data_IF_504426463200
#
_entry.id   IF_504426463200
#
_cell.length_a   1.000
_cell.length_b   1.000
_cell.length_c   1.000
_cell.angle_alpha   90.00
_cell.angle_beta   90.00
_cell.angle_gamma   90.00
#
_symmetry.space_group_name_H-M   'P 1'
#
loop_
_entity.id
_entity.type
_entity.pdbx_description
1 polymer ?
#
# COMPACT_ATOMS: atom_id res chain seq x y z
N UNK A 1 15.64 66.74 -8.88
CA UNK A 1 16.81 65.67 -8.42
C UNK A 1 16.07 64.72 -7.11
N UNK A 2 15.73 63.72 -7.10
CA UNK A 2 15.67 62.46 -6.39
C UNK A 2 14.38 61.27 -6.97
N UNK A 3 15.19 60.43 -7.83
CA UNK A 3 14.99 59.18 -8.66
C UNK A 3 15.73 58.22 -9.16
N UNK A 4 17.19 58.90 -8.99
CA UNK A 4 17.85 57.93 -9.11
C UNK A 4 18.36 57.22 -8.11
N UNK A 5 18.15 56.58 -6.81
CA UNK A 5 19.58 56.01 -5.61
C UNK A 5 18.69 54.68 -5.01
N UNK A 6 17.79 54.14 -6.05
CA UNK A 6 16.91 52.95 -5.30
C UNK A 6 17.71 51.79 -5.76
N UNK A 7 18.44 51.83 -7.02
CA UNK A 7 18.52 50.80 -8.17
C UNK A 7 20.19 50.07 -7.37
N UNK A 8 20.82 50.75 -6.49
CA UNK A 8 21.94 50.38 -6.33
C UNK A 8 21.86 49.28 -4.56
N UNK A 9 20.80 49.56 -4.24
CA UNK A 9 20.59 48.67 -2.65
C UNK A 9 20.29 47.64 -2.67
N UNK A 10 19.60 46.85 -4.11
CA UNK A 10 19.02 45.60 -3.99
C UNK A 10 19.99 44.75 -5.20
N UNK A 11 21.27 44.97 -5.68
CA UNK A 11 22.19 44.49 -6.47
C UNK A 11 23.32 43.75 -5.86
N UNK A 12 23.30 43.23 -4.27
CA UNK A 12 24.36 42.95 -3.50
C UNK A 12 24.06 41.15 -2.85
N UNK A 13 22.71 41.00 -2.95
CA UNK A 13 22.50 39.82 -2.32
C UNK A 13 21.98 38.91 -3.29
N UNK A 14 21.93 38.81 -4.78
CA UNK A 14 21.03 37.77 -5.43
C UNK A 14 21.97 36.17 -5.72
N UNK A 15 23.17 36.53 -5.01
CA UNK A 15 23.82 35.43 -4.63
C UNK A 15 23.84 34.30 -3.51
N UNK A 16 23.16 34.80 -2.63
CA UNK A 16 22.76 34.19 -0.61
C UNK A 16 21.23 33.21 -0.99
N UNK A 17 20.61 33.67 -1.82
CA UNK A 17 19.06 33.47 -1.43
C UNK A 17 19.28 31.97 -2.71
N UNK A 18 19.51 32.15 -3.84
CA UNK A 18 19.49 30.54 -4.55
C UNK A 18 19.97 29.48 -3.78
N UNK A 19 20.96 29.32 -2.78
CA UNK A 19 21.70 28.32 -2.03
C UNK A 19 20.82 27.79 -0.98
N UNK A 20 19.76 28.36 -0.52
CA UNK A 20 18.66 28.39 0.52
C UNK A 20 17.52 27.22 0.37
N UNK A 21 17.06 27.75 -0.89
CA UNK A 21 16.19 26.20 -1.71
C UNK A 21 16.88 24.98 -1.72
N UNK A 22 17.37 24.33 -0.21
CA UNK A 22 17.07 23.14 -0.22
C UNK A 22 15.78 22.24 -0.66
N UNK A 23 15.59 21.74 -2.02
CA UNK A 23 14.58 21.22 -2.27
C UNK A 23 14.74 19.93 -1.33
N UNK A 24 13.16 20.55 -0.32
CA UNK A 24 13.63 19.31 1.03
C UNK A 24 13.12 18.23 0.08
N UNK A 25 13.59 17.02 -0.18
CA UNK A 25 13.41 15.82 -0.72
C UNK A 25 12.78 15.19 0.17
N UNK A 26 11.44 14.92 0.10
CA UNK A 26 10.73 14.03 1.41
C UNK A 26 11.57 12.47 1.43
N UNK A 27 11.99 11.73 2.31
CA UNK A 27 12.27 10.27 1.73
C UNK A 27 11.73 9.54 1.23
N UNK A 28 12.22 8.51 0.57
CA UNK A 28 12.04 8.39 -0.29
C UNK A 28 11.65 5.82 0.78
N UNK A 29 11.19 5.10 0.25
CA UNK A 29 10.58 3.97 0.82
C UNK A 29 12.63 3.38 0.43
N UNK A 30 12.70 2.62 1.42
CA UNK A 30 14.32 2.15 1.50
C UNK A 30 14.17 0.56 2.48
N UNK A 31 14.45 -0.48 1.61
CA UNK A 31 14.19 -1.49 2.78
C UNK A 31 15.68 -1.98 3.18
N UNK A 32 16.92 -1.61 3.03
CA UNK A 32 17.97 -1.24 3.46
C UNK A 32 18.11 -0.79 5.44
N UNK A 33 17.27 0.07 5.82
CA UNK A 33 16.49 0.55 6.34
C UNK A 33 15.24 -0.08 7.49
N UNK A 34 15.40 -1.15 7.11
CA UNK A 34 14.50 -2.17 7.97
C UNK A 34 15.21 -2.75 9.18
N UNK A 35 14.23 -2.60 10.41
CA UNK A 35 14.44 -3.08 11.53
C UNK A 35 13.42 -3.65 11.78
N UNK A 36 13.74 -5.07 12.19
CA UNK A 36 13.45 -6.30 12.98
C UNK A 36 13.17 -6.88 14.08
N UNK A 37 11.97 -6.84 14.87
CA UNK A 37 11.62 -7.43 16.07
C UNK A 37 11.09 -8.76 16.13
N UNK A 38 11.75 -9.80 16.59
CA UNK A 38 11.43 -11.11 16.45
C UNK A 38 10.11 -11.18 17.44
N UNK A 39 9.52 -12.77 17.26
CA UNK A 39 8.49 -12.69 18.54
C UNK A 39 9.37 -13.90 19.34
N UNK A 40 8.67 -14.13 20.43
CA UNK A 40 9.71 -14.81 21.69
C UNK A 40 9.27 -15.82 21.69
N UNK A 41 7.90 -16.85 20.62
CA UNK A 41 8.00 -18.00 20.84
C UNK A 41 7.14 -18.29 19.56
N UNK A 42 7.82 -18.86 18.17
CA UNK A 42 7.14 -19.09 16.98
C UNK A 42 6.36 -20.02 16.93
N UNK A 43 5.71 -19.57 15.80
CA UNK A 43 4.19 -20.54 15.63
C UNK A 43 4.18 -21.51 15.03
N UNK A 44 3.81 -22.86 15.45
CA UNK A 44 3.71 -23.91 14.62
C UNK A 44 2.98 -23.75 13.12
N UNK A 45 2.83 -24.46 12.46
CA UNK A 45 2.52 -23.98 11.25
C UNK A 45 0.81 -25.44 11.57
N UNK A 46 0.38 -24.85 11.13
CA UNK A 46 -1.27 -25.73 11.34
C UNK A 46 -1.48 -26.94 9.73
N UNK A 47 -2.41 -27.74 10.38
CA UNK A 47 -2.06 -29.00 9.73
C UNK A 47 -3.08 -28.46 8.06
N UNK A 48 -2.88 -28.85 6.98
CA UNK A 48 -3.36 -28.23 5.81
C UNK A 48 -4.55 -28.33 5.65
N UNK A 49 -5.23 -29.34 5.90
CA UNK A 49 -6.63 -29.72 6.10
C UNK A 49 -7.35 -28.18 6.74
N UNK A 50 -7.10 -27.91 7.81
CA UNK A 50 -7.40 -26.77 8.68
C UNK A 50 -7.37 -25.30 8.36
N UNK A 51 -6.42 -24.98 7.50
CA UNK A 51 -6.02 -23.44 6.61
C UNK A 51 -7.56 -23.09 5.88
N UNK A 52 -8.02 -22.22 6.87
CA UNK A 52 -9.42 -21.24 6.54
C UNK A 52 -8.54 -20.19 6.37
N UNK A 53 -9.17 -19.39 4.40
CA UNK A 53 -8.55 -18.25 4.36
C UNK A 53 -8.95 -16.99 4.98
N UNK A 54 -7.56 -16.30 5.36
CA UNK A 54 -8.31 -15.32 5.98
C UNK A 54 -8.55 -15.48 7.83
N UNK A 55 -8.05 -16.24 8.13
CA UNK A 55 -8.48 -16.87 9.25
C UNK A 55 -7.24 -17.40 10.06
N UNK A 56 -6.61 -17.28 9.85
CA UNK A 56 -4.74 -17.40 10.37
C UNK A 56 -3.70 -16.75 9.87
N UNK A 57 -3.05 -16.05 10.68
CA UNK A 57 -1.89 -15.08 10.40
C UNK A 57 -0.82 -15.74 10.47
N UNK A 58 0.09 -14.84 9.89
CA UNK A 58 1.35 -15.30 10.67
C UNK A 58 2.23 -14.42 11.90
N UNK A 59 3.72 -14.79 12.31
CA UNK A 59 4.20 -13.88 13.43
C UNK A 59 4.36 -12.68 13.75
N UNK A 60 4.58 -12.19 11.57
CA UNK A 60 5.01 -10.84 11.91
C UNK A 60 3.97 -10.62 10.95
N UNK A 61 4.22 -9.24 11.21
CA UNK A 61 3.63 -8.00 10.63
C UNK A 61 4.70 -6.30 9.62
N UNK A 62 5.13 -6.08 8.52
CA UNK A 62 5.56 -5.11 8.30
C UNK A 62 4.39 -3.78 8.47
N UNK A 63 5.38 -2.30 8.95
CA UNK A 63 4.64 -1.26 9.05
C UNK A 63 5.56 -0.40 8.77
N UNK A 64 5.12 0.57 8.52
CA UNK A 64 6.02 1.47 7.44
C UNK A 64 4.78 2.99 7.25
N UNK A 65 5.18 3.91 8.11
CA UNK A 65 4.58 5.16 8.62
C UNK A 65 5.15 6.16 7.23
N UNK A 66 4.16 7.13 6.92
CA UNK A 66 4.64 8.18 6.08
C UNK A 66 4.10 9.50 6.36
N UNK A 67 4.47 10.50 6.37
CA UNK A 67 4.06 12.05 6.52
C UNK A 67 4.24 12.59 5.43
N UNK A 68 3.78 13.71 5.09
CA UNK A 68 4.01 15.18 4.27
C UNK A 68 5.41 15.39 4.45
N UNK A 69 5.44 15.80 5.92
CA UNK A 69 6.70 16.25 5.61
C UNK A 69 7.52 15.67 6.09
N UNK A 70 8.09 14.57 6.11
CA UNK A 70 9.21 13.76 5.99
C UNK A 70 9.36 12.50 5.31
N UNK A 71 8.26 12.08 4.18
CA UNK A 71 8.01 10.99 3.68
C UNK A 71 7.92 9.89 4.22
N UNK A 72 8.28 8.44 3.98
CA UNK A 72 8.80 6.87 4.49
C UNK A 72 9.51 6.94 5.47
N UNK A 73 9.10 6.73 6.71
CA UNK A 73 9.61 6.35 7.71
C UNK A 73 10.46 4.62 7.54
N UNK A 74 11.37 4.53 8.65
CA UNK A 74 12.22 3.51 8.32
C UNK A 74 11.32 2.19 8.20
N UNK A 75 11.25 1.47 7.61
CA UNK A 75 10.25 0.15 7.79
C UNK A 75 10.32 -0.65 8.91
N UNK A 76 9.27 -1.38 9.53
CA UNK A 76 9.58 -2.41 10.82
C UNK A 76 8.61 -3.28 10.15
N UNK A 77 9.36 -4.75 10.63
CA UNK A 77 9.05 -5.76 10.99
C UNK A 77 8.94 -6.45 12.37
N UNK A 78 7.64 -6.23 12.94
CA UNK A 78 7.25 -6.84 14.68
C UNK A 78 6.57 -8.08 14.76
N UNK A 79 6.34 -8.34 15.66
CA UNK A 79 5.35 -9.18 16.05
C UNK A 79 3.90 -8.97 15.69
N UNK A 80 3.00 -9.97 14.77
CA UNK A 80 1.84 -9.49 14.42
C UNK A 80 0.92 -9.07 15.36
N UNK A 81 -0.06 -7.30 15.56
CA UNK A 81 -0.80 -7.03 16.14
C UNK A 81 -1.79 -6.33 15.75
N UNK A 82 -2.12 -5.52 16.86
CA UNK A 82 -3.20 -4.56 16.46
C UNK A 82 -3.17 -3.31 15.99
N UNK A 83 -3.80 -2.64 15.15
CA UNK A 83 -3.55 -1.14 14.92
C UNK A 83 -4.25 0.05 15.94
N UNK A 84 -3.12 1.15 16.63
CA UNK A 84 -3.86 1.89 17.21
C UNK A 84 -3.91 3.28 17.12
N UNK A 85 -4.92 3.39 16.12
CA UNK A 85 -5.40 4.70 15.53
C UNK A 85 -6.35 5.41 16.68
N UNK A 86 -5.83 6.84 15.64
CA UNK A 86 -7.02 7.95 16.64
C UNK A 86 -8.40 7.39 16.18
N UNK A 87 -9.50 7.33 17.03
CA UNK A 87 -11.26 8.06 16.60
C UNK A 87 -11.53 8.77 15.42
N UNK A 88 -10.77 9.85 15.56
CA UNK A 88 -11.05 10.80 13.64
C UNK A 88 -9.74 10.12 12.95
N UNK A 89 -9.11 8.86 12.68
CA UNK A 89 -8.25 9.07 11.41
C UNK A 89 -8.99 8.72 10.71
N UNK A 90 -8.77 9.24 9.41
CA UNK A 90 -9.65 9.67 8.23
C UNK A 90 -10.17 8.30 7.34
N UNK A 91 -9.53 7.17 7.93
CA UNK A 91 -9.54 5.71 7.37
C UNK A 91 -11.10 5.27 7.58
N UNK A 92 -11.18 5.75 8.81
CA UNK A 92 -12.86 5.17 9.30
C UNK A 92 -13.99 6.22 9.26
N UNK A 93 -13.01 7.48 8.58
CA UNK A 93 -14.71 8.23 8.03
C UNK A 93 -15.23 8.56 6.45
N UNK A 94 -13.91 8.09 5.60
CA UNK A 94 -14.19 8.64 4.38
C UNK A 94 -13.18 7.45 3.37
N UNK A 95 -12.87 6.18 3.78
CA UNK A 95 -12.13 5.09 3.12
C UNK A 95 -11.12 5.47 2.89
N UNK A 96 -10.14 6.04 2.91
CA UNK A 96 -8.77 6.45 2.34
C UNK A 96 -7.87 5.19 2.79
N UNK A 97 -8.40 4.20 1.90
CA UNK A 97 -7.59 3.15 2.25
C UNK A 97 -7.85 2.30 0.88
N UNK A 98 -6.67 1.34 0.47
CA UNK A 98 -6.39 0.17 -0.40
C UNK A 98 -6.09 -0.88 0.18
N UNK A 99 -5.98 -1.97 -0.60
CA UNK A 99 -5.71 -3.17 -0.59
C UNK A 99 -4.64 -4.06 -1.98
N UNK A 100 -3.96 -5.05 -1.86
CA UNK A 100 -3.50 -5.68 -2.18
C UNK A 100 -3.56 -7.19 -2.01
N UNK A 101 -3.40 -8.11 -3.31
CA UNK A 101 -3.54 -9.50 -3.42
C UNK A 101 -2.72 -9.99 -3.82
N UNK A 102 -1.78 -10.82 -3.45
CA UNK A 102 -0.93 -11.76 -3.45
C UNK A 102 -0.88 -12.99 -3.47
N UNK A 103 0.38 -14.10 -3.46
CA UNK A 103 0.67 -15.07 -3.33
C UNK A 103 2.03 -15.59 -3.19
N UNK A 104 2.74 -16.11 -2.15
CA UNK A 104 3.81 -16.78 -2.04
C UNK A 104 3.72 -18.37 -1.84
N UNK A 105 4.47 -19.02 -2.80
CA UNK A 105 4.28 -20.68 -3.34
C UNK A 105 5.94 -21.07 -2.68
N UNK A 106 5.71 -22.49 -2.03
CA UNK A 106 6.61 -23.16 -2.04
C UNK A 106 6.95 -24.07 -2.69
N UNK A 107 7.87 -24.35 -3.51
CA UNK A 107 8.17 -25.53 -4.57
C UNK A 107 8.97 -26.34 -3.86
N UNK A 108 8.31 -27.59 -5.17
CA UNK A 108 9.38 -28.96 -4.86
C UNK A 108 10.73 -28.77 -4.11
N UNK A 109 11.62 -28.32 -4.72
CA UNK A 109 12.91 -27.65 -4.06
C UNK A 109 13.12 -26.88 -2.69
N UNK A 110 12.08 -26.35 -2.15
CA UNK A 110 11.72 -25.87 -1.39
C UNK A 110 12.06 -24.19 -0.88
N UNK A 111 12.43 -23.81 -2.54
CA UNK A 111 12.21 -22.66 -2.48
C UNK A 111 10.75 -22.03 -2.38
N UNK A 112 11.07 -20.83 -1.91
CA UNK A 112 9.69 -19.70 -1.88
C UNK A 112 9.78 -18.30 -2.81
N UNK A 113 8.72 -18.57 -3.62
CA UNK A 113 8.51 -17.76 -4.82
C UNK A 113 7.49 -16.91 -5.05
N UNK A 114 7.06 -16.01 -5.54
CA UNK A 114 6.24 -15.04 -5.56
C UNK A 114 5.76 -14.92 -7.07
N UNK A 115 4.05 -15.18 -7.54
CA UNK A 115 3.62 -14.67 -8.69
C UNK A 115 3.49 -13.38 -9.14
N UNK A 116 4.36 -13.00 -10.47
CA UNK A 116 4.26 -11.10 -10.80
C UNK A 116 4.10 -10.46 -9.93
N UNK A 117 5.23 -10.18 -8.32
CA UNK A 117 4.64 -9.48 -7.67
C UNK A 117 5.05 -7.87 -7.69
N UNK A 118 5.74 -7.29 -9.15
CA UNK A 118 6.13 -6.19 -9.82
C UNK A 118 4.37 -5.42 -10.22
N UNK A 119 3.69 -6.78 -11.19
CA UNK A 119 1.95 -6.17 -11.31
C UNK A 119 1.44 -6.02 -10.11
N UNK A 120 1.53 -6.10 -9.12
CA UNK A 120 0.64 -6.15 -7.78
C UNK A 120 1.31 -4.52 -7.57
N UNK A 121 2.57 -4.38 -6.87
CA UNK A 121 2.79 -2.90 -6.60
C UNK A 121 2.51 -1.49 -8.30
N UNK A 122 2.83 -2.06 -9.24
CA UNK A 122 2.12 -0.99 -10.29
C UNK A 122 0.53 -0.58 -9.82
N UNK A 123 -0.43 -2.17 -9.84
CA UNK A 123 -1.87 -1.55 -9.23
C UNK A 123 -1.96 -0.73 -7.85
N UNK A 124 -0.90 -1.27 -6.82
CA UNK A 124 -0.90 -0.51 -5.62
C UNK A 124 -0.79 1.00 -5.95
N UNK A 125 0.33 1.54 -6.57
CA UNK A 125 0.71 2.41 -7.00
C UNK A 125 -0.39 3.30 -7.67
N UNK A 126 -1.00 2.45 -8.06
CA UNK A 126 -1.91 3.31 -9.42
C UNK A 126 -3.84 3.82 -8.57
N UNK A 127 -3.80 3.12 -7.77
CA UNK A 127 -4.34 3.07 -6.58
C UNK A 127 -4.17 4.29 -5.74
N UNK A 128 -3.04 3.91 -5.00
CA UNK A 128 -2.68 5.39 -3.86
C UNK A 128 -2.84 6.32 -5.05
N UNK A 129 -2.25 6.87 -5.53
CA UNK A 129 -2.37 8.27 -6.90
C UNK A 129 -3.85 8.37 -7.18
N UNK A 130 -4.89 7.34 -6.80
CA UNK A 130 -6.02 7.76 -7.27
C UNK A 130 -6.63 8.19 -5.90
N UNK A 131 -6.91 7.83 -4.93
CA UNK A 131 -7.27 8.15 -3.27
C UNK A 131 -6.90 9.42 -2.59
N UNK A 132 -4.97 10.26 -3.51
CA UNK A 132 -4.17 10.91 -2.82
C UNK A 132 -3.37 10.36 -2.07
N UNK A 133 -3.15 8.99 -1.37
CA UNK A 133 -2.14 8.33 -0.54
C UNK A 133 -0.77 8.55 -1.30
N UNK A 134 0.47 8.48 -0.62
CA UNK A 134 1.81 8.37 -0.95
C UNK A 134 2.08 6.94 -1.49
N UNK A 135 2.56 7.79 -3.05
CA UNK A 135 3.44 6.66 -3.99
C UNK A 135 4.69 6.26 -3.20
N UNK A 136 5.14 5.07 -3.84
CA UNK A 136 6.45 4.14 -3.55
C UNK A 136 7.38 3.36 -4.41
N UNK A 137 8.63 2.79 -3.72
CA UNK A 137 9.49 2.48 -4.92
C UNK A 137 8.90 1.00 -5.03
N UNK A 138 8.41 0.44 -5.86
CA UNK A 138 7.72 -1.22 -6.23
C UNK A 138 8.86 -1.86 -5.48
N UNK A 139 10.01 -2.20 -5.98
CA UNK A 139 10.88 -3.09 -6.12
C UNK A 139 11.25 -2.65 -4.32
N UNK A 140 11.07 -1.77 -3.60
CA UNK A 140 11.67 -1.64 -2.36
C UNK A 140 10.27 -2.31 -1.61
N UNK A 141 9.28 -2.58 -1.73
CA UNK A 141 8.44 -3.02 -0.93
C UNK A 141 7.90 -4.43 -1.34
N UNK A 142 9.01 -4.89 -3.33
CA UNK A 142 9.29 -6.04 -3.12
C UNK A 142 10.00 -6.85 -2.17
N UNK A 143 11.11 -6.12 -2.04
CA UNK A 143 12.26 -6.78 -1.05
C UNK A 143 12.02 -6.31 0.54
N UNK A 144 11.05 -5.84 1.41
CA UNK A 144 10.02 -5.71 2.22
C UNK A 144 9.29 -6.69 2.00
N UNK A 145 8.48 -7.25 1.39
CA UNK A 145 7.52 -8.12 1.69
C UNK A 145 8.51 -9.69 1.64
N UNK A 146 9.45 -9.50 0.98
CA UNK A 146 10.52 -11.15 0.70
C UNK A 146 11.14 -10.95 2.32
N UNK A 147 11.36 -10.22 2.71
CA UNK A 147 11.88 -10.26 3.86
C UNK A 147 10.96 -10.98 4.99
N UNK A 148 9.70 -10.04 4.74
CA UNK A 148 8.59 -10.38 6.49
C UNK A 148 8.25 -11.92 5.51
N UNK A 149 8.45 -12.40 4.53
CA UNK A 149 7.97 -13.80 4.41
C UNK A 149 9.85 -14.62 4.66
N UNK A 150 10.86 -14.13 4.82
CA UNK A 150 11.67 -15.21 5.10
C UNK A 150 11.77 -15.28 6.60
N UNK A 151 11.37 -14.17 7.47
CA UNK A 151 10.91 -14.58 8.95
C UNK A 151 9.82 -15.42 9.44
N UNK A 152 8.84 -15.21 8.49
CA UNK A 152 7.87 -16.44 8.45
C UNK A 152 7.90 -17.76 8.03
N UNK A 153 9.27 -17.88 7.30
CA UNK A 153 9.14 -18.75 6.04
C UNK A 153 8.81 -20.02 6.79
N UNK A 154 8.91 -20.84 7.76
CA UNK A 154 8.51 -21.91 8.69
C UNK A 154 6.47 -22.16 8.21
N UNK A 155 6.05 -21.18 8.01
CA UNK A 155 4.55 -20.92 8.31
C UNK A 155 4.10 -20.77 6.35
N UNK A 156 5.18 -20.94 5.50
CA UNK A 156 4.91 -21.01 4.03
C UNK A 156 4.24 -22.42 3.87
N UNK A 157 2.88 -22.41 3.56
CA UNK A 157 2.62 -24.58 3.38
C UNK A 157 3.22 -24.80 2.38
N UNK A 158 3.00 -26.20 2.47
CA UNK A 158 3.80 -26.86 1.42
C UNK A 158 2.31 -27.76 0.53
N UNK A 159 2.69 -28.10 -0.62
CA UNK A 159 1.60 -28.99 -1.53
C UNK A 159 0.82 -28.28 -2.21
N UNK A 160 0.34 -28.87 -3.13
CA UNK A 160 -0.24 -28.25 -4.78
C UNK A 160 -1.45 -27.57 -3.83
N UNK A 161 -2.16 -26.25 -4.29
CA UNK A 161 -3.19 -25.63 -3.96
C UNK A 161 -3.19 -24.85 -2.82
N UNK A 162 -1.63 -24.76 -1.93
CA UNK A 162 -1.65 -24.32 -0.83
C UNK A 162 -0.37 -22.83 -0.96
N UNK A 163 -1.02 -22.30 -0.23
CA UNK A 163 -0.02 -20.41 -0.37
C UNK A 163 0.17 -19.97 0.70
N UNK A 164 1.01 -18.99 0.83
CA UNK A 164 0.59 -17.77 1.97
C UNK A 164 0.28 -16.69 1.16
N UNK A 165 -0.90 -16.27 1.47
CA UNK A 165 -1.74 -15.30 1.35
C UNK A 165 -0.89 -13.84 1.60
N UNK A 166 -0.57 -12.73 0.93
CA UNK A 166 0.02 -11.82 1.27
C UNK A 166 -1.12 -10.77 0.61
N UNK A 167 -1.30 -9.71 2.08
CA UNK A 167 -2.15 -8.57 2.30
C UNK A 167 -1.33 -7.34 2.27
N UNK A 168 -0.69 -6.56 1.10
CA UNK A 168 -0.37 -5.30 1.60
C UNK A 168 -1.46 -4.22 1.74
N UNK A 169 -1.24 -3.47 2.47
CA UNK A 169 -2.56 -2.68 2.84
C UNK A 169 -2.22 -0.85 3.15
N UNK A 170 -2.74 -0.19 2.33
CA UNK A 170 -2.37 1.17 2.97
C UNK A 170 -3.67 1.96 3.07
N UNK A 171 -3.49 2.95 3.94
CA UNK A 171 -4.34 3.79 4.82
C UNK A 171 -3.98 4.65 5.38
N UNK A 172 -4.84 6.14 4.93
CA UNK A 172 -4.91 7.17 5.31
C UNK A 172 -4.72 7.23 6.76
N UNK A 173 -4.01 7.85 7.76
CA UNK A 173 -3.60 8.45 9.21
C UNK A 173 -3.91 9.50 9.71
N UNK A 174 -4.35 10.32 8.63
CA UNK A 174 -4.79 11.73 8.92
C UNK A 174 -6.06 11.79 10.34
N UNK A 175 -5.55 12.46 11.43
CA UNK A 175 -6.59 13.02 12.19
C UNK A 175 -7.17 13.99 12.24
N UNK A 176 -8.34 14.03 12.72
CA UNK A 176 -9.30 15.29 12.18
C UNK A 176 -10.56 14.99 11.17
N UNK A 177 -11.77 15.53 11.42
CA UNK A 177 -13.44 14.94 10.88
C UNK A 177 -13.36 16.19 9.37
N UNK A 178 -12.16 17.14 9.25
CA UNK A 178 -11.91 17.91 7.82
C UNK A 178 -11.65 17.11 6.73
N UNK A 179 -12.74 17.59 5.95
CA UNK A 179 -12.12 16.46 4.57
C UNK A 179 -11.38 17.46 3.60
N UNK A 180 -10.13 16.37 3.48
CA UNK A 180 -8.79 17.19 3.29
C UNK A 180 -8.25 15.99 2.85
N UNK A 181 -7.38 15.95 1.78
CA UNK A 181 -6.14 14.90 1.73
C UNK A 181 -5.43 14.91 2.98
N UNK A 182 -5.26 13.29 2.98
CA UNK A 182 -4.11 12.81 3.83
C UNK A 182 -2.79 13.21 4.05
N UNK A 183 -2.11 14.09 5.12
CA UNK A 183 -1.01 14.47 5.37
C UNK A 183 0.06 13.47 6.24
N UNK A 184 -0.51 12.21 6.52
CA UNK A 184 -0.25 10.59 7.18
C UNK A 184 -0.76 9.69 6.59
N UNK A 185 -0.18 8.68 6.47
CA UNK A 185 -0.44 7.18 6.20
C UNK A 185 0.20 6.16 6.91
N UNK A 186 -0.40 5.11 7.22
CA UNK A 186 0.47 3.83 7.26
C UNK A 186 0.42 2.45 5.97
N UNK A 187 1.16 2.28 5.44
CA UNK A 187 1.45 0.49 4.83
C UNK A 187 1.39 -0.05 6.08
N UNK A 188 0.92 -1.22 5.88
CA UNK A 188 1.38 -2.37 6.44
C UNK A 188 1.48 -4.01 5.76
N UNK A 189 2.07 -4.38 5.89
CA UNK A 189 2.15 -6.03 5.20
C UNK A 189 1.54 -7.51 6.28
N UNK A 190 0.00 -8.01 6.03
CA UNK A 190 0.25 -9.23 7.05
C UNK A 190 0.10 -10.70 5.84
N UNK A 191 0.44 -11.52 6.78
CA UNK A 191 0.53 -13.00 5.36
C UNK A 191 -0.05 -13.80 6.38
N UNK A 192 -1.10 -14.50 5.50
CA UNK A 192 -2.19 -15.58 6.18
C UNK A 192 -2.05 -17.46 5.40
N UNK A 193 -1.49 -18.21 5.91
CA UNK A 193 -1.37 -19.37 5.49
C UNK A 193 -2.95 -20.29 4.59
N UNK A 194 -3.25 -20.24 3.57
CA UNK A 194 -4.53 -20.73 2.43
C UNK A 194 -3.72 -21.85 2.08
N UNK A 195 -4.99 -22.61 1.90
CA UNK A 195 -5.64 -24.03 1.17
C UNK A 195 -6.12 -23.48 0.32
N UNK A 196 -6.78 -24.58 -0.92
CA UNK A 196 -7.19 -24.55 -1.58
C UNK A 196 -8.85 -23.81 -1.69
N UNK A 197 -9.14 -23.03 -2.51
CA UNK A 197 -10.75 -22.26 -2.43
C UNK A 197 -11.92 -23.61 -2.65
N UNK A 198 -11.41 -24.85 -3.08
CA UNK A 198 -12.48 -25.57 -2.75
C UNK A 198 -11.38 -27.23 -2.71
N UNK A 199 -11.97 -27.75 -1.21
CA UNK A 199 -11.51 -28.58 -0.79
C UNK A 199 -11.60 -30.57 -2.04
N UNK A 200 -12.72 -30.37 -2.67
CA UNK A 200 -13.05 -31.18 -3.27
C UNK A 200 -13.39 -30.65 -4.90
N UNK A 201 -11.95 -30.08 -5.28
CA UNK A 201 -11.91 -29.92 -6.86
C UNK A 201 -13.05 -28.71 -7.13
N UNK A 202 -13.21 -28.80 -8.76
CA UNK A 202 -13.74 -27.33 -9.06
C UNK A 202 -15.44 -27.79 -8.81
N UNK A 203 -16.12 -27.04 -8.27
CA UNK A 203 -17.02 -26.65 -7.59
C UNK A 203 -17.97 -25.64 -8.03
N UNK A 204 -19.02 -25.90 -9.05
CA UNK A 204 -19.56 -24.45 -9.73
C UNK A 204 -20.45 -23.73 -8.51
N UNK A 205 -20.00 -22.21 -8.89
CA UNK A 205 -20.65 -21.63 -7.93
C UNK A 205 -22.28 -21.14 -9.10
N UNK A 206 -22.98 -21.00 -8.54
CA UNK A 206 -24.92 -20.45 -9.14
C UNK A 206 -24.09 -18.42 -8.77
N UNK A 207 -24.32 -18.19 -9.89
CA UNK A 207 -24.47 -16.41 -9.91
C UNK A 207 -25.69 -15.99 -9.95
N UNK A 208 -25.86 -15.15 -9.23
CA UNK A 208 -27.27 -13.72 -9.46
C UNK A 208 -26.98 -12.96 -10.78
N UNK A 209 -27.60 -12.36 -11.46
CA UNK A 209 -27.51 -11.66 -12.56
C UNK A 209 -28.84 -10.81 -11.93
N UNK A 210 -28.16 -9.46 -11.63
CA UNK A 210 -29.62 -8.08 -11.20
C UNK A 210 -28.78 -7.21 -12.09
N UNK A 211 -30.00 -6.33 -12.17
CA UNK A 211 -29.76 -4.73 -13.09
C UNK A 211 -29.80 -4.12 -11.61
N UNK A 212 -30.23 -4.00 -10.58
CA UNK A 212 -30.61 -3.12 -9.38
C UNK A 212 -29.29 -2.67 -8.56
N UNK A 213 -28.31 -3.68 -8.63
CA UNK A 213 -27.25 -3.11 -8.09
C UNK A 213 -25.80 -3.01 -8.82
N UNK A 214 -25.48 -1.96 -8.98
CA UNK A 214 -24.32 -1.79 -9.67
C UNK A 214 -22.72 -1.45 -9.28
N UNK A 215 -21.73 -2.29 -9.10
CA UNK A 215 -20.76 -2.61 -8.70
C UNK A 215 -20.16 -1.13 -8.85
N UNK A 216 -19.77 -0.78 -10.06
CA UNK A 216 -18.61 0.36 -10.58
C UNK A 216 -19.49 1.14 -11.27
N UNK A 217 -19.33 2.60 -11.58
CA UNK A 217 -19.66 3.02 -12.74
C UNK A 217 -18.58 4.00 -13.35
N UNK A 218 -18.04 4.27 -15.22
CA UNK A 218 -17.57 5.19 -15.18
C UNK A 218 -17.79 6.62 -14.99
N UNK A 219 -16.48 7.07 -15.21
CA UNK A 219 -16.23 8.82 -14.44
C UNK A 219 -17.10 9.67 -15.47
N UNK A 220 -16.95 8.79 -16.70
CA UNK A 220 -17.97 9.93 -17.73
C UNK A 220 -19.46 10.58 -17.51
N UNK A 221 -20.27 9.80 -16.00
CA UNK A 221 -21.32 9.94 -16.17
C UNK A 221 -21.63 10.87 -14.51
N UNK A 222 -20.46 11.17 -14.40
CA UNK A 222 -20.71 12.30 -13.50
C UNK A 222 -21.20 13.71 -13.64
N UNK A 223 -22.62 13.79 -13.59
CA UNK A 223 -23.46 14.99 -13.25
C UNK A 223 -23.27 15.81 -12.01
N UNK A 224 -22.44 16.08 -11.74
CA UNK A 224 -21.90 17.87 -11.14
C UNK A 224 -20.93 18.53 -11.38
N UNK A 225 -20.96 19.93 -11.36
CA UNK A 225 -20.47 20.91 -12.23
C UNK A 225 -19.17 21.29 -10.99
N UNK A 226 -17.95 20.38 -10.86
CA UNK A 226 -16.90 20.36 -9.85
C UNK A 226 -15.93 19.53 -10.08
N UNK A 227 -15.95 19.01 -11.25
CA UNK A 227 -14.18 18.54 -11.27
C UNK A 227 -12.98 19.60 -12.43
N UNK A 228 -12.39 19.93 -11.26
CA UNK A 228 -11.62 21.28 -11.88
C UNK A 228 -10.21 20.53 -12.79
N UNK A 229 -10.52 18.97 -12.86
CA UNK A 229 -9.34 18.56 -13.91
C UNK A 229 -10.41 17.56 -15.01
N UNK A 230 -10.06 17.94 -16.17
CA UNK A 230 -10.13 17.54 -17.18
C UNK A 230 -9.76 16.47 -17.53
N UNK A 231 -10.03 14.92 -16.97
CA UNK A 231 -10.12 13.96 -17.27
C UNK A 231 -10.89 13.49 -18.75
N UNK A 232 -10.42 14.18 -19.82
CA UNK A 232 -10.68 13.97 -21.13
C UNK A 232 -10.10 12.58 -21.71
N UNK A 233 -11.02 11.61 -21.66
CA UNK A 233 -10.87 10.46 -22.03
C UNK A 233 -11.99 10.22 -23.47
N UNK A 234 -11.47 10.80 -24.30
CA UNK A 234 -12.37 11.22 -25.23
C UNK A 234 -12.59 9.98 -26.38
N UNK A 235 -13.32 9.36 -26.27
CA UNK A 235 -13.51 8.00 -27.17
C UNK A 235 -14.07 8.55 -28.33
N UNK A 236 -13.63 8.36 -29.86
CA UNK A 236 -13.85 8.63 -30.82
C UNK A 236 -14.72 7.70 -31.83
N UNK A 237 -16.10 8.29 -31.69
CA UNK A 237 -17.16 7.70 -32.50
C UNK A 237 -17.00 7.06 -34.53
N UNK A 238 -15.98 6.17 -34.42
CA UNK A 238 -16.09 5.70 -35.85
C UNK A 238 -14.97 4.69 -35.48
N UNK A 239 -15.09 3.35 -35.96
CA UNK A 239 -14.86 1.76 -36.06
C UNK A 239 -14.32 1.05 -34.45
#
# INVERSE_FOLDING_TARGET
>A
MLRNNISKLFARDKHSIASLIRTISTASLDASKVKITNVSTPSKPKPNDQLVFGRTFTDHMLTIEWTEEKGWDAPIIKPYGNLSLDPSTCVFHYAFELFEGLKAYRTPDNKITMFRPDKNMQRMNKSAARICLPTFESDELIKLIGKLIEQDKHLVPQGQGYSLYIRPTMIGTSEGLGVGYPDKALLYVICSPVGPYYKTGFKAVRLEATDYATRARSEERRVGKECLRLCRSRWSPYH
#
